data_IF_070902904070
#
_entry.id   IF_070902904070
#
_cell.length_a   1.000
_cell.length_b   1.000
_cell.length_c   1.000
_cell.angle_alpha   90.00
_cell.angle_beta   90.00
_cell.angle_gamma   90.00
#
_symmetry.space_group_name_H-M   'P 1'
#
loop_
_entity.id
_entity.type
_entity.pdbx_description
1 polymer ?
#
# COMPACT_ATOMS: atom_id res chain seq x y z
N UNK A 1 -30.84 14.04 -5.33
CA UNK A 1 -30.52 12.42 -5.70
C UNK A 1 -30.20 12.19 -4.17
N UNK A 2 -30.46 10.87 -3.91
CA UNK A 2 -30.64 10.01 -2.64
C UNK A 2 -28.72 9.78 -2.69
N UNK A 3 -28.43 9.98 -1.81
CA UNK A 3 -26.89 9.61 -1.34
C UNK A 3 -26.71 8.73 -0.66
N UNK A 4 -25.57 7.88 -0.82
CA UNK A 4 -24.97 7.05 0.15
C UNK A 4 -23.18 6.91 0.55
N UNK A 5 -23.04 6.63 1.23
CA UNK A 5 -21.64 6.00 1.37
C UNK A 5 -21.43 5.26 0.81
N UNK A 6 -20.36 4.92 0.39
CA UNK A 6 -19.91 3.69 -0.17
C UNK A 6 -19.26 2.85 0.58
N UNK A 7 -19.73 1.48 0.98
CA UNK A 7 -19.26 0.67 1.88
C UNK A 7 -17.71 0.25 2.62
N UNK A 8 -16.83 0.72 1.32
CA UNK A 8 -15.26 0.11 1.11
C UNK A 8 -14.93 1.22 1.40
N UNK A 9 -15.27 2.48 0.70
CA UNK A 9 -14.00 3.83 1.28
C UNK A 9 -14.71 5.49 2.04
N UNK A 10 -16.21 4.71 2.03
CA UNK A 10 -16.61 5.89 2.77
C UNK A 10 -17.09 7.22 2.20
N UNK A 11 -17.00 7.18 1.27
CA UNK A 11 -16.90 8.81 0.25
C UNK A 11 -18.54 8.47 -0.48
N UNK A 12 -18.98 9.84 -0.64
CA UNK A 12 -20.57 10.03 -0.96
C UNK A 12 -20.89 9.11 -2.24
N UNK A 13 -21.53 8.57 -2.57
CA UNK A 13 -21.94 8.32 -4.07
C UNK A 13 -23.57 8.15 -4.39
N UNK A 14 -24.03 8.43 -5.38
CA UNK A 14 -25.04 8.05 -5.87
C UNK A 14 -26.11 6.73 -5.09
N UNK A 15 -27.19 7.05 -4.89
CA UNK A 15 -27.71 5.41 -4.12
C UNK A 15 -27.20 4.13 -5.61
N UNK A 16 -27.61 4.91 -6.21
CA UNK A 16 -28.05 3.42 -7.65
C UNK A 16 -26.68 3.14 -8.55
N UNK A 17 -25.30 3.57 -7.99
CA UNK A 17 -23.79 3.43 -8.13
C UNK A 17 -24.00 1.94 -8.38
N UNK A 18 -24.08 1.31 -9.45
CA UNK A 18 -23.70 0.16 -9.17
C UNK A 18 -21.99 -0.12 -8.95
N UNK A 19 -20.86 0.79 -9.36
CA UNK A 19 -19.69 0.92 -8.69
C UNK A 19 -19.32 2.46 -8.71
N UNK A 20 -18.26 2.09 -7.35
CA UNK A 20 -18.12 3.24 -6.91
C UNK A 20 -16.59 4.11 -7.40
N UNK A 21 -16.78 5.50 -7.73
CA UNK A 21 -16.18 6.33 -8.18
C UNK A 21 -15.22 6.32 -7.93
N UNK A 22 -15.01 6.11 -6.66
CA UNK A 22 -13.87 6.47 -5.44
C UNK A 22 -12.80 5.55 -5.51
N UNK A 23 -13.22 4.17 -5.02
CA UNK A 23 -12.88 2.88 -5.31
C UNK A 23 -12.55 1.58 -6.01
N UNK A 24 -13.85 1.89 -6.86
CA UNK A 24 -13.64 1.12 -8.41
C UNK A 24 -14.01 -0.49 -7.71
N UNK A 25 -14.81 0.02 -6.73
CA UNK A 25 -15.51 -1.36 -6.01
C UNK A 25 -16.62 -1.29 -6.87
N UNK A 26 -17.25 -2.95 -7.14
CA UNK A 26 -18.84 -2.92 -7.28
C UNK A 26 -19.47 -3.22 -6.59
N UNK A 27 -20.77 -2.16 -6.58
CA UNK A 27 -21.79 -2.23 -5.84
C UNK A 27 -23.31 -3.26 -5.80
N UNK A 28 -22.78 -4.39 -6.73
CA UNK A 28 -23.44 -4.81 -7.29
C UNK A 28 -24.82 -5.73 -6.49
N UNK A 29 -26.19 -5.94 -6.78
CA UNK A 29 -27.71 -7.10 -6.88
C UNK A 29 -27.53 -7.07 -8.28
N UNK A 30 -27.37 -8.78 -8.53
CA UNK A 30 -27.09 -9.22 -9.82
C UNK A 30 -28.42 -10.09 -9.67
N UNK A 31 -29.56 -10.32 -10.41
CA UNK A 31 -30.95 -10.94 -10.60
C UNK A 31 -30.38 -12.15 -11.69
N UNK A 32 -30.23 -13.37 -11.35
CA UNK A 32 -30.36 -14.72 -12.10
C UNK A 32 -31.24 -15.29 -12.34
N UNK A 33 -31.80 -15.86 -13.86
CA UNK A 33 -32.67 -16.79 -14.30
C UNK A 33 -31.93 -18.27 -13.73
N UNK A 34 -33.11 -18.77 -13.84
CA UNK A 34 -33.12 -20.52 -13.05
C UNK A 34 -32.05 -21.23 -14.59
N UNK A 35 -31.29 -21.99 -13.89
CA UNK A 35 -31.06 -23.35 -14.49
C UNK A 35 -30.44 -24.21 -13.36
N UNK A 36 -31.11 -25.51 -13.29
CA UNK A 36 -30.66 -26.69 -12.46
C UNK A 36 -29.47 -26.64 -11.50
N UNK A 37 -29.73 -27.20 -9.98
CA UNK A 37 -28.45 -27.06 -8.98
C UNK A 37 -26.90 -27.83 -9.16
N UNK A 38 -26.98 -28.71 -9.56
CA UNK A 38 -25.76 -29.28 -9.87
C UNK A 38 -24.89 -29.00 -10.77
N UNK A 39 -24.82 -28.07 -11.62
CA UNK A 39 -24.21 -27.16 -12.61
C UNK A 39 -23.87 -25.50 -12.32
N UNK A 40 -23.78 -25.63 -11.12
CA UNK A 40 -23.65 -23.97 -10.42
C UNK A 40 -22.26 -23.74 -10.11
N UNK A 41 -21.47 -24.68 -9.23
CA UNK A 41 -20.10 -24.46 -9.02
C UNK A 41 -19.60 -24.05 -10.07
N UNK A 42 -19.51 -23.70 -10.88
CA UNK A 42 -18.40 -23.91 -12.76
C UNK A 42 -18.87 -22.38 -13.11
N UNK A 43 -19.38 -21.40 -12.71
CA UNK A 43 -19.44 -20.41 -13.14
C UNK A 43 -20.31 -19.47 -12.61
N UNK A 44 -19.59 -19.16 -11.08
CA UNK A 44 -20.22 -17.74 -10.07
C UNK A 44 -18.70 -17.06 -9.61
N UNK A 45 -18.69 -15.85 -10.40
CA UNK A 45 -17.93 -14.59 -10.58
C UNK A 45 -17.07 -14.58 -9.30
N UNK A 46 -15.96 -14.64 -9.45
CA UNK A 46 -14.40 -14.39 -8.13
C UNK A 46 -14.94 -12.77 -7.74
N UNK A 47 -15.76 -12.75 -6.35
CA UNK A 47 -15.64 -11.35 -5.40
C UNK A 47 -14.30 -10.98 -5.58
N UNK A 48 -13.95 -9.76 -5.71
CA UNK A 48 -12.70 -9.05 -5.69
C UNK A 48 -12.11 -9.21 -4.15
N UNK A 49 -12.83 -9.76 -3.27
CA UNK A 49 -12.07 -9.58 -1.85
C UNK A 49 -11.80 -10.89 -1.22
N UNK A 50 -10.05 -10.57 -1.02
CA UNK A 50 -9.39 -11.65 -0.16
C UNK A 50 -10.11 -12.22 1.20
N UNK A 51 -10.89 -12.83 0.75
CA UNK A 51 -11.59 -13.08 2.00
C UNK A 51 -10.85 -14.86 2.67
N UNK A 52 -11.04 -14.89 4.06
CA UNK A 52 -10.07 -16.14 5.12
C UNK A 52 -11.19 -16.57 5.68
N UNK A 53 -11.37 -17.94 5.56
CA UNK A 53 -11.92 -19.29 5.99
C UNK A 53 -11.23 -19.76 7.36
N UNK A 54 -12.23 -18.80 8.80
CA UNK A 54 -11.82 -18.91 9.91
C UNK A 54 -11.66 -20.27 10.85
N UNK A 55 -12.44 -21.40 9.75
CA UNK A 55 -11.96 -22.74 10.94
C UNK A 55 -10.96 -23.77 10.18
N UNK A 56 -10.19 -23.62 8.62
CA UNK A 56 -9.19 -24.22 7.96
C UNK A 56 -8.48 -23.22 8.20
N UNK A 57 -8.43 -21.72 7.78
CA UNK A 57 -7.25 -21.06 7.27
C UNK A 57 -7.53 -20.42 5.91
N UNK A 58 -8.39 -21.53 4.91
CA UNK A 58 -8.63 -21.01 3.51
C UNK A 58 -8.79 -20.01 2.90
N UNK A 59 -7.85 -19.41 1.93
CA UNK A 59 -8.53 -18.39 0.75
C UNK A 59 -9.22 -18.62 0.40
N UNK A 60 -9.37 -19.53 -0.44
CA UNK A 60 -10.14 -19.83 -1.12
C UNK A 60 -11.80 -20.37 -0.69
N UNK A 61 -12.52 -19.26 -0.88
CA UNK A 61 -14.13 -19.01 -0.16
C UNK A 61 -14.34 -18.63 -0.91
N UNK A 62 -15.62 -19.03 -1.78
CA UNK A 62 -16.95 -19.15 -2.51
C UNK A 62 -18.09 -18.35 -1.83
N UNK A 63 -18.43 -17.41 -2.85
CA UNK A 63 -20.11 -16.74 -2.15
C UNK A 63 -20.63 -17.42 -3.25
N UNK A 64 -21.70 -18.42 -2.45
CA UNK A 64 -22.90 -19.16 -2.73
C UNK A 64 -24.58 -18.56 -2.59
N UNK A 65 -25.31 -18.98 -3.45
CA UNK A 65 -26.53 -18.00 -3.51
C UNK A 65 -27.70 -19.34 -2.84
N UNK A 66 -28.27 -19.05 -1.72
CA UNK A 66 -29.26 -19.87 -1.22
C UNK A 66 -30.71 -19.62 -2.58
N UNK A 67 -31.63 -21.07 -2.15
CA UNK A 67 -32.56 -20.79 -2.64
C UNK A 67 -33.80 -19.60 -2.43
N UNK A 68 -33.48 -19.34 -1.35
CA UNK A 68 -34.07 -18.24 -0.38
C UNK A 68 -34.30 -16.99 -0.75
N UNK A 69 -33.16 -16.76 -2.07
CA UNK A 69 -32.73 -15.75 -2.52
C UNK A 69 -31.81 -14.97 -1.77
N UNK A 70 -30.81 -15.75 -0.80
CA UNK A 70 -29.76 -15.39 0.20
C UNK A 70 -28.32 -15.91 -0.45
N UNK A 71 -27.43 -15.27 0.38
CA UNK A 71 -26.57 -16.00 -0.01
C UNK A 71 -25.36 -16.51 1.30
N UNK A 72 -24.33 -17.72 1.14
CA UNK A 72 -23.46 -17.25 2.40
C UNK A 72 -22.05 -17.90 1.17
N UNK A 73 -21.37 -18.02 2.54
CA UNK A 73 -19.86 -18.06 1.96
C UNK A 73 -19.75 -19.66 2.11
N UNK A 74 -19.21 -20.43 1.36
CA UNK A 74 -18.58 -22.14 1.45
C UNK A 74 -17.02 -22.11 1.08
N UNK A 75 -16.87 -22.72 2.21
CA UNK A 75 -15.10 -23.43 2.09
C UNK A 75 -15.01 -24.28 1.08
N UNK A 76 -14.19 -24.63 0.24
CA UNK A 76 -14.34 -26.60 -0.24
C UNK A 76 -13.19 -27.19 1.06
N UNK A 77 -11.99 -26.40 1.48
CA UNK A 77 -11.38 -27.66 2.99
C UNK A 77 -11.95 -27.77 4.11
N UNK A 78 -13.10 -26.64 4.31
CA UNK A 78 -13.73 -27.47 5.36
C UNK A 78 -15.21 -28.16 4.82
N UNK A 79 -15.53 -28.17 3.65
CA UNK A 79 -16.87 -28.24 3.66
C UNK A 79 -18.40 -28.17 3.92
N UNK A 80 -18.05 -26.74 4.40
CA UNK A 80 -19.10 -26.54 5.45
C UNK A 80 -19.16 -24.86 4.39
N UNK A 81 -20.70 -24.39 4.69
CA UNK A 81 -20.93 -22.98 5.17
C UNK A 81 -20.02 -21.87 6.42
N UNK A 82 -19.57 -21.05 5.88
CA UNK A 82 -18.87 -19.88 6.79
C UNK A 82 -19.80 -19.05 7.31
N UNK A 83 -19.57 -19.43 9.10
CA UNK A 83 -20.89 -18.57 10.07
C UNK A 83 -19.91 -17.15 9.93
N UNK A 84 -18.61 -17.22 10.00
CA UNK A 84 -17.61 -16.19 10.36
C UNK A 84 -16.89 -15.55 9.00
N UNK A 85 -16.39 -14.79 8.43
CA UNK A 85 -15.53 -14.35 7.34
C UNK A 85 -14.66 -13.26 8.19
N UNK A 86 -12.73 -13.47 8.15
CA UNK A 86 -12.67 -12.82 8.13
C UNK A 86 -11.82 -11.97 6.74
N UNK A 87 -12.23 -10.55 6.92
CA UNK A 87 -12.23 -9.59 5.68
C UNK A 87 -10.70 -9.66 5.52
N UNK A 88 -9.75 -9.80 4.33
CA UNK A 88 -8.42 -9.70 4.41
C UNK A 88 -8.57 -8.18 3.61
N UNK A 89 -7.84 -6.97 4.54
CA UNK A 89 -7.94 -5.77 3.29
C UNK A 89 -7.15 -5.83 2.33
N UNK A 90 -7.65 -5.28 0.96
CA UNK A 90 -6.71 -5.41 0.35
C UNK A 90 -5.42 -4.83 0.21
N UNK A 91 -4.53 -5.85 0.69
CA UNK A 91 -2.68 -5.01 0.92
C UNK A 91 -2.28 -5.02 -0.90
N UNK A 92 -1.56 -3.86 -0.46
CA UNK A 92 -0.62 -3.65 -1.96
C UNK A 92 0.83 -3.21 -1.19
N UNK A 93 1.71 -4.26 -1.49
CA UNK A 93 2.96 -4.44 -0.40
C UNK A 93 3.41 -2.95 -1.43
N UNK A 94 3.57 -3.34 -2.98
CA UNK A 94 4.43 -2.56 -3.55
C UNK A 94 4.20 -1.24 -3.50
N UNK A 95 2.88 -0.29 -3.65
CA UNK A 95 2.57 0.62 -3.41
C UNK A 95 3.01 1.26 -1.94
N UNK A 96 2.81 0.73 -1.31
CA UNK A 96 3.49 1.22 -0.01
C UNK A 96 5.26 1.64 -0.18
N UNK A 97 5.48 0.37 -0.68
CA UNK A 97 7.07 0.34 -0.91
C UNK A 97 7.88 1.19 -1.85
N UNK A 98 6.49 1.57 -3.12
CA UNK A 98 7.08 2.83 -3.75
C UNK A 98 7.19 3.79 -3.57
N UNK A 99 5.59 4.20 -2.72
CA UNK A 99 5.45 5.75 -2.36
C UNK A 99 6.46 5.68 -1.31
N UNK A 100 6.99 5.07 -0.60
CA UNK A 100 8.58 5.07 0.43
C UNK A 100 9.56 5.41 -0.17
N UNK A 101 9.88 4.31 -1.31
CA UNK A 101 10.76 4.88 -2.14
C UNK A 101 11.33 6.42 -3.25
N UNK A 102 10.06 6.60 -3.67
CA UNK A 102 10.36 8.16 -4.46
C UNK A 102 10.34 9.02 -3.46
N UNK A 103 9.69 9.11 -2.03
CA UNK A 103 9.98 10.26 -0.80
C UNK A 103 11.78 10.12 -0.52
N UNK A 104 12.49 9.00 -0.65
CA UNK A 104 13.45 8.82 -0.48
C UNK A 104 14.57 9.44 -1.62
N UNK A 105 14.14 8.88 -2.39
CA UNK A 105 14.88 9.25 -3.99
C UNK A 105 14.72 10.85 -4.23
N UNK A 106 13.98 11.60 -3.94
CA UNK A 106 12.92 12.78 -4.48
C UNK A 106 13.88 13.79 -3.55
N UNK A 107 13.93 13.52 -1.55
CA UNK A 107 14.62 13.69 -1.07
C UNK A 107 16.59 13.78 -0.87
N UNK A 108 16.52 12.23 -1.21
CA UNK A 108 18.16 12.71 -1.85
C UNK A 108 18.71 13.49 -2.75
N UNK A 109 17.47 13.40 -3.53
CA UNK A 109 18.30 14.29 -4.80
C UNK A 109 18.31 15.90 -4.75
N UNK A 110 17.15 16.23 -4.05
CA UNK A 110 17.14 18.19 -3.62
C UNK A 110 18.42 17.69 -2.82
N UNK A 111 18.51 17.17 -1.62
CA UNK A 111 19.53 17.50 -0.87
C UNK A 111 21.08 17.46 -1.58
N UNK A 112 21.28 16.37 -2.37
CA UNK A 112 22.33 16.26 -3.48
C UNK A 112 22.60 17.73 -4.08
N UNK A 113 21.06 18.42 -4.85
CA UNK A 113 21.35 19.38 -5.60
C UNK A 113 21.70 20.66 -4.88
N UNK A 114 21.00 20.68 -3.61
CA UNK A 114 21.04 22.01 -2.84
C UNK A 114 22.44 21.82 -2.24
N UNK A 115 23.50 20.69 -1.79
CA UNK A 115 24.68 20.88 -1.59
C UNK A 115 25.70 21.22 -3.09
N UNK A 116 25.46 20.48 -4.08
CA UNK A 116 26.52 20.96 -5.34
C UNK A 116 25.84 22.42 -5.72
N UNK A 117 25.21 23.33 -5.74
CA UNK A 117 24.36 24.81 -5.41
C UNK A 117 25.18 25.57 -4.40
N UNK A 118 25.56 24.96 -3.31
CA UNK A 118 26.31 25.82 -2.27
C UNK A 118 28.27 25.29 -2.35
N UNK A 119 28.15 23.72 -2.87
CA UNK A 119 29.65 23.71 -2.47
C UNK A 119 29.88 22.46 -3.24
N UNK A 120 30.38 22.48 -4.79
CA UNK A 120 30.37 21.64 -5.78
C UNK A 120 32.07 20.79 -5.51
N UNK A 121 32.65 21.12 -5.44
CA UNK A 121 33.89 20.80 -4.65
C UNK A 121 33.74 19.76 -3.31
N UNK A 122 33.27 20.42 -2.57
CA UNK A 122 33.01 20.05 -0.82
C UNK A 122 32.22 18.62 -1.70
N UNK A 123 31.18 18.51 -2.38
CA UNK A 123 29.88 17.62 -2.40
C UNK A 123 30.85 16.35 -3.30
N UNK A 124 31.36 16.56 -4.53
CA UNK A 124 32.56 15.59 -5.10
C UNK A 124 33.50 14.54 -3.97
N UNK A 125 34.21 15.68 -2.77
CA UNK A 125 34.46 14.96 -2.01
C UNK A 125 33.81 13.89 -0.80
N UNK A 126 33.05 14.25 -0.23
CA UNK A 126 31.66 14.07 0.28
C UNK A 126 31.44 12.98 -0.01
N UNK A 127 30.88 12.20 -1.30
CA UNK A 127 30.35 11.69 -2.31
C UNK A 127 31.61 10.75 -2.63
N UNK A 128 32.08 10.60 -2.62
CA UNK A 128 33.35 9.65 -3.11
C UNK A 128 33.95 9.22 -2.05
N UNK A 129 34.26 10.06 -0.63
CA UNK A 129 34.51 9.28 0.17
C UNK A 129 33.61 8.45 1.13
N UNK A 130 32.05 8.92 1.22
CA UNK A 130 31.24 8.52 2.54
C UNK A 130 29.46 8.27 2.10
N UNK A 131 29.92 8.27 0.24
CA UNK A 131 28.58 8.09 -0.07
C UNK A 131 27.50 7.50 1.26
N UNK A 132 27.70 5.62 1.32
CA UNK A 132 26.81 4.85 2.18
C UNK A 132 26.79 6.06 3.05
N UNK A 133 27.53 6.39 4.26
CA UNK A 133 27.12 7.23 5.54
C UNK A 133 26.05 8.34 4.88
N UNK A 134 26.25 8.87 3.66
CA UNK A 134 25.78 10.27 3.48
C UNK A 134 24.13 9.91 2.99
N UNK A 135 24.28 8.83 2.39
CA UNK A 135 22.78 8.25 2.09
C UNK A 135 21.85 7.62 3.53
N UNK A 136 22.75 6.78 4.21
CA UNK A 136 22.22 6.71 5.41
C UNK A 136 21.45 7.35 6.15
N UNK A 137 22.39 8.53 6.60
CA UNK A 137 22.06 10.14 7.33
C UNK A 137 20.60 10.43 6.39
N UNK A 138 21.18 11.00 5.86
CA UNK A 138 20.01 11.68 4.80
C UNK A 138 18.26 10.68 4.74
N UNK A 139 19.06 9.15 4.49
CA UNK A 139 17.15 8.72 4.53
C UNK A 139 16.97 8.42 6.55
N UNK A 140 17.73 8.49 7.18
CA UNK A 140 17.58 8.53 8.84
C UNK A 140 16.64 10.38 8.95
N UNK A 141 17.05 11.44 8.47
CA UNK A 141 16.98 12.39 8.91
C UNK A 141 15.46 12.36 7.91
N UNK A 142 15.30 11.40 7.13
CA UNK A 142 13.49 11.32 6.39
C UNK A 142 12.70 11.02 7.44
N UNK A 143 12.89 10.18 8.26
CA UNK A 143 12.27 9.48 9.00
C UNK A 143 11.28 10.55 10.09
N UNK A 144 12.45 11.46 10.33
CA UNK A 144 11.70 12.64 11.49
C UNK A 144 10.71 13.81 10.71
N UNK A 145 11.20 14.18 9.11
CA UNK A 145 10.13 14.56 8.13
C UNK A 145 9.29 13.93 7.73
N UNK A 146 9.39 12.61 7.50
CA UNK A 146 8.09 11.99 7.28
C UNK A 146 7.40 12.02 8.49
N UNK A 147 7.65 12.07 9.99
CA UNK A 147 6.68 11.95 10.62
C UNK A 147 5.94 13.49 11.04
N UNK A 148 6.32 14.55 10.64
CA UNK A 148 6.43 16.04 10.68
C UNK A 148 5.09 15.82 9.34
N UNK A 149 5.04 15.53 8.42
CA UNK A 149 4.41 15.32 7.32
C UNK A 149 3.19 14.82 7.71
N UNK A 150 2.85 13.16 8.19
CA UNK A 150 1.99 12.44 8.98
C UNK A 150 1.32 13.11 9.79
N UNK A 151 1.97 14.23 10.71
CA UNK A 151 0.99 14.61 11.73
C UNK A 151 0.29 15.93 11.48
N UNK A 152 0.95 16.46 10.40
CA UNK A 152 0.24 18.05 9.60
C UNK A 152 -0.50 17.74 8.62
N UNK A 153 0.00 17.27 7.72
CA UNK A 153 -0.77 16.96 6.75
C UNK A 153 -1.81 15.69 6.52
N UNK A 154 -0.84 14.46 6.73
CA UNK A 154 -1.59 13.22 7.25
C UNK A 154 -1.12 12.16 5.46
N UNK A 155 -0.19 13.02 5.46
CA UNK A 155 0.38 12.02 3.64
C UNK A 155 1.66 12.69 3.23
N UNK A 156 2.44 12.18 2.86
CA UNK A 156 3.84 12.56 2.66
C UNK A 156 3.64 12.36 0.43
N UNK A 157 4.38 13.32 0.40
CA UNK A 157 4.27 13.47 -1.66
C UNK A 157 4.01 12.04 -2.43
N UNK A 158 5.02 10.95 -1.95
CA UNK A 158 5.18 9.79 -2.90
C UNK A 158 3.29 8.94 -1.95
N UNK A 159 3.19 9.44 -0.61
CA UNK A 159 1.60 8.46 -0.19
C UNK A 159 0.55 9.38 -1.12
N UNK A 160 0.95 10.35 -1.35
CA UNK A 160 -0.42 11.90 -1.71
C UNK A 160 0.01 11.08 -3.52
N UNK A 161 0.90 10.97 -4.12
CA UNK A 161 0.49 10.95 -5.51
C UNK A 161 0.62 8.74 -5.20
N UNK A 162 0.77 8.00 -4.87
CA UNK A 162 0.25 6.56 -5.36
C UNK A 162 -0.75 6.48 -3.69
N UNK A 163 -1.65 7.48 -3.41
CA UNK A 163 -3.26 7.38 -2.88
C UNK A 163 -2.98 6.34 -1.50
N UNK A 164 -1.90 6.59 -0.86
CA UNK A 164 -1.80 5.87 0.34
C UNK A 164 -2.40 6.24 1.49
N UNK A 165 -2.74 6.43 2.26
CA UNK A 165 -3.16 6.79 3.56
C UNK A 165 -3.05 6.09 4.84
N UNK A 166 -2.72 6.71 5.79
CA UNK A 166 -2.13 6.17 6.83
C UNK A 166 -3.22 6.89 8.07
N UNK A 167 -4.06 6.14 8.71
CA UNK A 167 -4.97 6.80 10.10
C UNK A 167 -5.10 5.97 11.54
N UNK A 168 -5.56 6.10 12.31
CA UNK A 168 -5.67 5.62 13.82
C UNK A 168 -6.59 4.66 13.13
N UNK A 169 -7.07 3.90 14.56
CA UNK A 169 -8.45 3.55 14.63
C UNK A 169 -9.99 3.98 14.75
N UNK A 170 -9.54 5.34 15.37
CA UNK A 170 -10.15 6.56 15.17
C UNK A 170 -10.24 7.60 13.83
N UNK A 171 -9.73 7.00 12.97
CA UNK A 171 -9.64 7.54 11.63
C UNK A 171 -9.26 9.59 11.56
N UNK A 172 -8.60 9.53 12.88
CA UNK A 172 -7.18 10.79 12.82
C UNK A 172 -6.01 10.76 12.11
N UNK A 173 -5.66 11.67 12.23
CA UNK A 173 -4.13 12.01 11.42
C UNK A 173 -3.24 11.67 13.26
N UNK A 174 -1.91 10.53 12.88
CA UNK A 174 -0.97 10.57 13.25
C UNK A 174 -0.64 11.49 14.20
N UNK A 175 -0.50 11.16 15.53
CA UNK A 175 0.08 12.35 16.60
C UNK A 175 1.92 12.61 15.74
N UNK A 176 2.74 13.51 16.04
CA UNK A 176 4.30 13.31 15.75
C UNK A 176 4.71 12.26 16.01
N UNK A 177 4.80 11.63 17.51
CA UNK A 177 5.35 10.37 18.13
C UNK A 177 5.03 9.03 17.67
N UNK A 178 3.60 9.10 17.47
CA UNK A 178 2.72 7.69 16.67
C UNK A 178 3.66 7.47 15.17
N UNK A 179 3.47 8.58 14.68
CA UNK A 179 4.46 9.03 13.60
C UNK A 179 5.24 8.42 13.36
N UNK A 180 6.54 8.99 14.31
CA UNK A 180 7.85 8.73 14.55
C UNK A 180 8.41 7.55 14.92
N UNK A 181 7.46 7.28 16.05
CA UNK A 181 7.81 5.79 16.19
C UNK A 181 7.11 4.35 15.18
N UNK A 182 6.35 4.57 14.47
CA UNK A 182 6.14 3.97 13.23
C UNK A 182 7.22 4.00 12.19
N UNK A 183 7.74 5.69 11.71
CA UNK A 183 8.82 5.58 11.00
C UNK A 183 10.28 4.48 11.28
N UNK A 184 10.30 5.26 12.33
CA UNK A 184 11.73 4.32 12.63
C UNK A 184 11.29 2.90 12.61
N UNK A 185 10.06 2.06 13.17
CA UNK A 185 10.20 0.88 13.19
C UNK A 185 9.75 0.45 11.80
N UNK A 186 9.03 1.50 10.52
CA UNK A 186 9.36 1.12 9.63
C UNK A 186 10.90 1.19 9.17
N UNK A 187 11.65 1.71 9.42
CA UNK A 187 13.22 1.68 8.55
C UNK A 187 14.31 0.75 9.53
N UNK A 188 14.15 0.25 10.58
CA UNK A 188 14.78 -0.57 11.26
C UNK A 188 13.62 -2.26 10.97
N UNK A 189 12.83 -1.92 10.66
CA UNK A 189 12.12 -3.91 10.64
C UNK A 189 11.64 -3.86 9.29
N UNK A 190 11.35 -2.90 8.82
CA UNK A 190 11.18 -3.02 7.15
C UNK A 190 12.34 -3.24 6.04
N UNK A 191 13.12 -1.94 6.09
CA UNK A 191 13.96 -1.36 5.51
C UNK A 191 15.39 -1.93 5.92
N UNK A 192 15.66 -2.66 7.40
CA UNK A 192 16.82 -3.04 7.72
C UNK A 192 18.06 -2.33 8.35
N UNK A 193 17.76 -0.69 8.11
CA UNK A 193 18.79 -0.41 8.26
C UNK A 193 19.48 0.27 7.03
N UNK A 194 18.90 -0.09 5.55
CA UNK A 194 19.92 -0.15 4.30
C UNK A 194 20.87 -0.89 4.70
N UNK A 195 20.84 -1.81 5.56
CA UNK A 195 21.84 -3.24 5.12
C UNK A 195 21.35 -3.83 4.20
N UNK A 196 22.47 -4.88 3.90
CA UNK A 196 21.83 -6.10 3.21
C UNK A 196 21.33 -6.87 3.57
N UNK A 197 20.56 -6.95 4.89
CA UNK A 197 19.41 -7.31 5.78
C UNK A 197 18.27 -7.19 5.37
N UNK A 198 18.22 -5.95 4.59
CA UNK A 198 17.11 -5.34 4.31
C UNK A 198 16.04 -6.28 3.04
N UNK A 199 16.81 -7.06 2.48
CA UNK A 199 16.35 -8.18 1.71
C UNK A 199 15.28 -8.58 1.93
N UNK A 200 15.53 -9.47 3.02
CA UNK A 200 15.22 -10.44 3.91
C UNK A 200 13.81 -9.81 4.88
N UNK A 201 14.18 -8.72 5.09
CA UNK A 201 13.26 -7.97 5.72
C UNK A 201 12.21 -7.52 5.14
N UNK A 202 12.61 -6.97 3.47
CA UNK A 202 11.43 -6.49 3.07
C UNK A 202 10.43 -7.82 2.55
N UNK A 203 11.24 -8.39 2.08
CA UNK A 203 10.37 -9.92 1.58
C UNK A 203 9.74 -10.82 2.97
N UNK A 204 10.01 -11.11 4.21
CA UNK A 204 9.02 -11.31 4.90
C UNK A 204 7.70 -10.37 5.51
N UNK A 205 7.84 -8.80 5.42
CA UNK A 205 7.51 -7.83 6.11
C UNK A 205 6.33 -8.18 4.34
N UNK A 206 6.28 -8.19 3.30
CA UNK A 206 6.10 -8.26 1.36
C UNK A 206 4.56 -9.79 1.90
N UNK A 207 5.66 -10.51 2.45
CA UNK A 207 4.80 -11.64 2.86
C UNK A 207 3.87 -11.62 3.85
N UNK A 208 4.10 -11.09 5.00
CA UNK A 208 3.30 -11.20 6.08
C UNK A 208 1.89 -10.46 5.86
N UNK A 209 2.06 -9.00 5.15
CA UNK A 209 1.02 -8.00 4.85
C UNK A 209 0.18 -8.81 3.73
N UNK A 210 0.51 -9.66 2.89
CA UNK A 210 -0.17 -10.15 1.74
C UNK A 210 -1.07 -11.48 2.37
N UNK A 211 -0.35 -12.14 3.59
CA UNK A 211 -1.03 -13.02 4.45
C UNK A 211 -2.06 -12.50 5.09
N UNK A 212 -2.02 -11.56 6.50
CA UNK A 212 -2.39 -10.82 7.14
C UNK A 212 -2.80 -10.10 6.92
N UNK A 213 -2.85 -9.08 6.06
CA UNK A 213 -3.53 -7.63 5.46
C UNK A 213 -2.85 -6.79 6.48
N UNK A 214 -2.01 -6.43 7.70
CA UNK A 214 -1.06 -5.91 8.47
C UNK A 214 0.60 -6.41 8.51
N UNK A 215 0.82 -5.06 8.93
CA UNK A 215 2.81 -5.41 8.96
C UNK A 215 2.94 -4.95 10.81
N UNK A 216 4.12 -5.59 11.20
CA UNK A 216 4.37 -5.63 12.55
C UNK A 216 4.10 -4.18 13.22
N UNK A 217 4.64 -3.32 12.39
CA UNK A 217 4.36 -1.68 12.71
C UNK A 217 3.44 -0.78 12.91
N UNK A 218 2.44 -1.08 11.69
CA UNK A 218 1.19 -0.81 11.78
C UNK A 218 0.26 -1.84 12.89
N UNK A 219 0.39 -2.43 13.30
CA UNK A 219 -0.15 -3.60 14.22
C UNK A 219 0.21 -3.04 15.86
N UNK A 220 1.22 -2.67 15.91
CA UNK A 220 2.08 -2.10 17.36
C UNK A 220 1.19 -0.66 17.62
N UNK A 221 1.27 0.00 16.70
CA UNK A 221 0.17 1.36 16.92
C UNK A 221 -1.25 1.25 16.25
N UNK A 222 -1.85 0.47 16.72
CA UNK A 222 -3.23 0.08 16.19
C UNK A 222 -3.50 1.60 14.58
N UNK A 223 -2.17 1.21 13.71
CA UNK A 223 -2.48 1.97 12.52
C UNK A 223 -3.63 1.65 11.50
N UNK A 224 -4.48 2.18 10.83
CA UNK A 224 -5.08 1.77 9.44
C UNK A 224 -4.27 2.66 8.35
N UNK A 225 -3.80 1.35 7.53
CA UNK A 225 -3.56 1.88 5.87
C UNK A 225 -4.08 1.55 4.89
N UNK A 226 -4.96 2.51 4.41
CA UNK A 226 -5.61 2.45 3.64
C UNK A 226 -5.34 2.59 1.66
N UNK A 227 -6.10 2.33 0.75
CA UNK A 227 -5.65 2.36 -0.35
C UNK A 227 -6.65 3.04 -1.70
N UNK A 228 -6.25 4.25 -2.06
CA UNK A 228 -7.64 4.44 -3.11
C UNK A 228 -7.12 3.67 -4.68
N UNK A 229 -7.84 3.78 -5.50
CA UNK A 229 -7.33 4.15 -7.17
C UNK A 229 -6.40 4.83 -7.51
N UNK A 230 -5.65 4.36 -7.83
CA UNK A 230 -4.42 5.29 -8.70
C UNK A 230 -4.80 5.48 -10.05
N UNK A 231 -5.23 6.94 -10.71
CA UNK A 231 -5.16 6.79 -11.91
C UNK A 231 -3.85 7.12 -12.78
N UNK A 232 -4.00 6.98 -14.08
CA UNK A 232 -2.43 6.82 -14.66
C UNK A 232 -1.62 8.17 -14.74
N UNK A 233 -2.56 8.50 -14.78
CA UNK A 233 -1.72 10.78 -14.20
C UNK A 233 -0.79 10.97 -13.57
N UNK A 234 -0.72 9.76 -12.31
CA UNK A 234 0.07 9.54 -11.15
C UNK A 234 0.81 8.82 -10.98
N UNK A 235 0.62 7.79 -11.64
CA UNK A 235 1.45 6.71 -12.28
C UNK A 235 2.57 7.14 -12.83
N UNK A 236 2.13 7.82 -13.94
CA UNK A 236 3.20 8.18 -15.26
C UNK A 236 4.05 8.96 -14.46
N UNK A 237 3.91 10.05 -14.02
CA UNK A 237 5.43 10.74 -13.39
C UNK A 237 6.23 10.01 -12.65
N UNK A 238 5.35 9.08 -12.05
CA UNK A 238 6.22 7.99 -11.21
C UNK A 238 7.29 6.89 -11.38
N UNK A 239 6.70 6.68 -12.91
CA UNK A 239 7.44 5.57 -13.78
C UNK A 239 8.42 6.41 -14.53
N UNK A 240 8.11 7.81 -14.83
CA UNK A 240 9.47 8.82 -15.32
C UNK A 240 10.28 8.63 -14.73
N UNK A 241 9.90 9.81 -13.38
CA UNK A 241 10.95 9.95 -12.16
C UNK A 241 11.82 8.66 -12.47
N UNK A 242 11.91 7.68 -11.81
CA UNK A 242 12.64 6.18 -12.02
C UNK A 242 13.34 5.97 -13.69
N UNK A 243 12.87 6.09 -14.45
CA UNK A 243 13.19 5.81 -15.48
C UNK A 243 14.46 6.81 -16.12
N UNK A 244 13.81 8.00 -15.60
CA UNK A 244 14.96 9.32 -15.78
C UNK A 244 16.52 9.01 -14.81
N UNK A 245 16.48 8.49 -13.82
CA UNK A 245 17.04 8.21 -13.02
C UNK A 245 18.22 7.22 -13.52
N UNK A 246 17.17 5.90 -13.84
CA UNK A 246 18.00 4.73 -14.49
C UNK A 246 18.71 5.28 -15.76
N UNK A 247 17.89 6.07 -16.48
CA UNK A 247 18.62 6.45 -17.75
C UNK A 247 20.08 7.10 -17.87
N UNK A 248 19.62 7.89 -16.64
CA UNK A 248 20.97 9.00 -15.96
C UNK A 248 22.58 8.33 -15.58
N UNK A 249 21.61 7.25 -14.66
CA UNK A 249 22.88 5.99 -14.26
C UNK A 249 23.55 5.60 -15.68
N UNK A 250 23.03 4.80 -16.62
CA UNK A 250 23.26 4.22 -17.72
C UNK A 250 24.40 5.36 -18.75
N UNK A 251 23.78 6.83 -18.96
CA UNK A 251 24.69 7.70 -19.51
C UNK A 251 25.89 7.75 -18.77
N UNK A 252 25.98 8.00 -17.43
CA UNK A 252 27.20 8.12 -16.72
C UNK A 252 28.01 6.65 -17.00
N UNK A 253 27.48 5.75 -16.55
CA UNK A 253 28.60 4.47 -16.97
C UNK A 253 29.11 4.94 -18.43
N UNK A 254 28.41 4.99 -19.62
CA UNK A 254 28.90 5.11 -21.09
C UNK A 254 29.91 6.20 -20.75
N UNK A 255 29.62 7.56 -20.33
CA UNK A 255 30.07 8.62 -20.37
C UNK A 255 31.73 8.49 -19.79
N UNK A 256 31.84 7.82 -18.49
CA UNK A 256 32.93 6.89 -17.95
C UNK A 256 33.48 5.92 -17.99
N UNK A 257 33.57 5.52 -19.08
CA UNK A 257 34.30 4.34 -19.69
C UNK A 257 35.16 4.96 -21.05
#
# INVERSE_FOLDING_TARGET
MLMKKCPYCAEEIQNDAIKCKHCAEWLGKDKVEEDDAATIATKQTIVTEKTQCLTCGSLEVYKVYTEDGGFEYWCPQCNESIKSLQFIPISRPWVRYWARKFDYFAFIMIIASVGYIISPSFMDKAIMKHEYFLIFVTVFIWNFIEAGLLSTLGTTPGKWLLKVSIRTNNDNKLNYQQAFSRAISVWFYGLGMLTPVSFFTLLFSADKLSRKGITTWDKKGEFIVSHSIIGPLRIIPVILFFLIIFLMNIIDKITNL
#
